data_IF_248071280737
#
_entry.id   IF_248071280737
#
_cell.length_a   1.000
_cell.length_b   1.000
_cell.length_c   1.000
_cell.angle_alpha   90.00
_cell.angle_beta   90.00
_cell.angle_gamma   90.00
#
_symmetry.space_group_name_H-M   'P 1'
#
loop_
_entity.id
_entity.type
_entity.pdbx_description
1 polymer ?
#
# COMPACT_ATOMS: atom_id res chain seq x y z
N UNK A 1 -11.31 -6.16 -20.45
CA UNK A 1 -10.40 -6.10 -19.62
C UNK A 1 -8.92 -6.16 -19.51
N UNK A 2 -8.47 -7.54 -19.96
CA UNK A 2 -6.95 -7.80 -19.93
C UNK A 2 -6.17 -7.25 -20.58
N UNK A 3 -6.45 -6.50 -22.31
CA UNK A 3 -5.17 -5.57 -22.78
C UNK A 3 -5.36 -4.34 -21.43
N UNK A 4 -6.44 -4.06 -21.12
CA UNK A 4 -6.26 -2.77 -19.88
C UNK A 4 -5.11 -3.13 -18.93
N UNK A 5 -5.39 -4.36 -18.28
CA UNK A 5 -4.18 -4.54 -17.28
C UNK A 5 -2.52 -5.19 -17.78
N UNK A 6 -2.44 -5.42 -18.87
CA UNK A 6 -1.88 -6.13 -19.41
C UNK A 6 -0.85 -4.49 -19.67
N UNK A 7 -1.10 -3.64 -20.22
CA UNK A 7 -0.54 -2.30 -20.21
C UNK A 7 -0.40 -1.21 -19.19
N UNK A 8 -1.33 -1.35 -18.16
CA UNK A 8 -1.87 -0.80 -17.35
C UNK A 8 -0.90 -1.34 -15.69
N UNK A 9 -0.57 -2.32 -15.94
CA UNK A 9 0.16 -3.00 -14.69
C UNK A 9 0.92 -2.33 -13.88
N UNK A 10 2.02 -2.76 -14.58
CA UNK A 10 3.53 -1.90 -14.53
C UNK A 10 3.16 -0.60 -14.13
N UNK A 11 2.99 0.38 -14.58
CA UNK A 11 3.41 1.52 -14.45
C UNK A 11 2.69 1.82 -13.30
N UNK A 12 1.42 0.99 -12.85
CA UNK A 12 0.31 1.44 -11.48
C UNK A 12 1.09 1.13 -10.54
N UNK A 13 1.76 -0.20 -10.51
CA UNK A 13 2.44 -0.80 -9.61
C UNK A 13 3.78 -0.68 -9.40
N UNK A 14 4.71 0.05 -9.99
CA UNK A 14 5.68 0.85 -10.18
C UNK A 14 5.38 2.45 -9.42
N UNK A 15 4.46 2.80 -9.87
CA UNK A 15 4.01 4.44 -9.11
C UNK A 15 3.72 3.97 -7.63
N UNK A 16 2.46 3.33 -7.59
CA UNK A 16 2.05 3.06 -6.29
C UNK A 16 2.76 2.49 -5.30
N UNK A 17 3.62 1.57 -5.93
CA UNK A 17 4.76 0.91 -4.88
C UNK A 17 6.09 1.80 -4.61
N UNK A 18 6.61 2.65 -5.55
CA UNK A 18 7.34 3.68 -5.00
C UNK A 18 6.55 4.64 -4.30
N UNK A 19 5.05 5.33 -4.12
CA UNK A 19 4.54 6.24 -3.00
C UNK A 19 4.49 5.17 -2.04
N UNK A 20 4.26 4.15 -1.74
CA UNK A 20 4.24 3.27 -0.63
C UNK A 20 5.52 3.22 0.35
N UNK A 21 6.63 2.74 -1.18
CA UNK A 21 7.59 2.76 -0.60
C UNK A 21 8.32 3.87 0.55
N UNK A 22 7.78 5.07 -0.03
CA UNK A 22 7.86 6.43 0.41
C UNK A 22 7.78 6.24 2.37
N UNK A 23 6.75 5.33 2.47
CA UNK A 23 6.43 5.51 4.10
C UNK A 23 7.61 4.86 5.24
N UNK A 24 9.00 4.60 3.97
CA UNK A 24 10.09 4.14 4.15
C UNK A 24 11.06 5.59 5.48
N UNK A 25 10.42 6.45 5.30
CA UNK A 25 10.89 7.89 5.54
C UNK A 25 10.69 7.61 7.20
N UNK A 26 9.74 6.72 7.82
CA UNK A 26 9.56 6.65 8.96
C UNK A 26 10.72 6.06 9.75
N UNK A 27 11.04 5.11 8.92
CA UNK A 27 12.32 4.26 9.56
C UNK A 27 13.76 5.15 9.94
N UNK A 28 14.07 6.11 9.26
CA UNK A 28 14.88 7.23 9.18
C UNK A 28 14.43 8.32 10.24
N UNK A 29 13.44 9.13 9.81
CA UNK A 29 13.40 10.37 9.97
C UNK A 29 11.77 10.33 10.46
N UNK A 30 11.45 9.42 11.83
CA UNK A 30 9.93 9.58 12.11
C UNK A 30 9.16 10.42 12.25
N UNK A 31 10.18 11.82 12.93
CA UNK A 31 9.25 12.99 13.43
C UNK A 31 8.69 13.90 12.09
N UNK A 32 9.59 13.96 10.99
CA UNK A 32 9.98 14.78 10.22
C UNK A 32 8.57 13.78 9.12
N UNK A 33 8.68 12.48 8.74
CA UNK A 33 7.90 11.80 7.90
C UNK A 33 6.10 12.29 8.77
N UNK A 34 5.95 11.70 9.77
CA UNK A 34 4.83 12.11 10.57
C UNK A 34 4.28 13.14 10.02
N UNK A 35 4.90 14.15 10.70
CA UNK A 35 4.36 16.09 10.52
C UNK A 35 4.40 15.66 8.88
N UNK A 36 5.29 15.71 7.99
CA UNK A 36 4.99 16.13 6.55
C UNK A 36 4.06 15.35 5.90
N UNK A 37 4.05 14.14 6.20
CA UNK A 37 3.55 12.94 5.12
C UNK A 37 1.88 12.61 5.90
N UNK A 38 2.13 12.32 7.20
CA UNK A 38 0.77 11.85 7.75
C UNK A 38 0.08 13.31 8.61
N UNK A 39 0.45 14.36 8.64
CA UNK A 39 -0.03 15.58 9.17
C UNK A 39 0.13 15.18 10.73
N UNK A 40 0.47 14.24 11.83
CA UNK A 40 0.64 13.56 12.84
C UNK A 40 1.75 14.04 13.38
N UNK A 41 1.34 14.51 15.11
CA UNK A 41 2.27 15.03 15.65
C UNK A 41 3.20 13.99 16.74
N UNK A 42 4.40 14.19 16.68
CA UNK A 42 5.56 13.30 16.96
C UNK A 42 5.57 13.06 18.08
N UNK A 43 5.21 11.39 18.88
CA UNK A 43 5.28 11.63 20.24
C UNK A 43 7.00 10.10 20.16
N UNK A 44 7.56 10.66 21.12
CA UNK A 44 8.76 10.13 21.27
C UNK A 44 8.77 8.39 22.12
N UNK A 45 7.60 8.20 22.83
CA UNK A 45 7.62 7.26 23.16
C UNK A 45 6.67 5.90 22.23
N UNK A 46 6.42 6.57 21.32
CA UNK A 46 6.08 5.61 19.74
C UNK A 46 6.85 5.36 18.58
N UNK A 47 8.62 5.70 19.24
CA UNK A 47 9.33 5.64 18.30
C UNK A 47 9.92 4.54 16.89
N UNK A 48 10.30 3.77 17.99
CA UNK A 48 10.51 2.15 17.79
C UNK A 48 9.02 1.86 16.75
N UNK A 49 7.81 1.79 17.38
CA UNK A 49 6.43 1.51 16.59
C UNK A 49 6.38 2.20 15.23
N UNK A 50 6.28 3.56 15.18
CA UNK A 50 6.49 4.21 13.93
C UNK A 50 7.91 3.99 12.65
N UNK A 51 8.94 3.54 13.29
CA UNK A 51 10.13 3.21 12.31
C UNK A 51 9.61 1.46 11.82
N UNK A 52 9.46 0.57 12.69
CA UNK A 52 9.05 -0.80 12.43
C UNK A 52 7.89 -0.89 11.29
N UNK A 53 6.87 0.18 11.49
CA UNK A 53 5.83 0.66 10.71
C UNK A 53 6.05 1.08 9.45
N UNK A 54 6.61 1.55 9.37
CA UNK A 54 7.49 2.58 8.49
C UNK A 54 8.67 1.84 7.36
N UNK A 55 9.24 0.66 7.94
CA UNK A 55 10.34 -0.54 7.28
C UNK A 55 9.07 -1.24 6.48
N UNK A 56 8.09 -1.53 7.40
CA UNK A 56 6.89 -2.52 7.08
C UNK A 56 6.39 -2.39 5.54
N UNK A 57 5.79 -0.99 5.48
CA UNK A 57 5.16 -0.56 4.48
C UNK A 57 6.33 -0.04 3.55
N UNK A 58 7.24 0.29 3.52
CA UNK A 58 8.42 0.22 2.84
C UNK A 58 8.82 -0.72 1.84
N UNK A 59 8.96 -2.29 2.93
CA UNK A 59 9.15 -3.89 2.52
C UNK A 59 7.96 -3.72 1.51
N UNK A 60 6.43 -3.27 1.83
CA UNK A 60 5.78 -3.77 0.68
C UNK A 60 5.33 -3.27 -0.28
N UNK A 61 5.80 -1.68 -0.53
CA UNK A 61 6.15 -0.83 -1.67
C UNK A 61 7.30 -1.40 -2.52
N UNK A 62 8.73 -2.07 -1.77
CA UNK A 62 9.04 -2.65 -2.44
C UNK A 62 8.64 -4.10 -3.27
N UNK A 63 7.56 -5.04 -2.50
CA UNK A 63 7.43 -5.84 -3.53
C UNK A 63 6.09 -5.12 -4.37
N UNK A 64 5.95 -4.58 -4.43
CA UNK A 64 4.85 -3.71 -5.53
C UNK A 64 5.65 -3.72 -6.47
N UNK A 65 6.95 -3.11 -6.62
CA UNK A 65 7.85 -3.00 -7.44
C UNK A 65 8.28 -3.62 -8.25
N UNK A 66 8.89 -4.84 -7.21
CA UNK A 66 8.64 -6.43 -7.58
C UNK A 66 7.82 -7.07 -8.27
N UNK A 67 6.57 -7.00 -7.95
CA UNK A 67 5.68 -7.53 -9.17
C UNK A 67 5.28 -6.69 -9.99
N UNK A 68 5.95 -6.01 -10.66
CA UNK A 68 5.80 -4.80 -11.82
C UNK A 68 6.64 -5.68 -12.88
N UNK A 69 7.49 -5.78 -12.35
CA UNK A 69 9.15 -6.31 -12.79
C UNK A 69 9.28 -7.89 -13.28
N UNK A 70 8.60 -8.68 -11.97
CA UNK A 70 8.77 -10.18 -12.04
C UNK A 70 7.79 -10.94 -12.16
N UNK A 71 7.17 -11.30 -13.51
CA UNK A 71 5.96 -11.73 -13.52
C UNK A 71 5.65 -12.95 -12.33
N UNK A 72 6.59 -14.07 -11.96
CA UNK A 72 6.41 -15.04 -11.32
C UNK A 72 5.83 -14.62 -9.65
N UNK A 73 6.52 -13.46 -9.29
CA UNK A 73 6.08 -12.73 -7.61
C UNK A 73 4.69 -12.55 -7.57
N UNK A 74 3.83 -11.97 -9.25
CA UNK A 74 2.63 -11.04 -8.75
C UNK A 74 1.68 -12.15 -7.90
N UNK A 75 0.84 -12.57 -8.50
CA UNK A 75 0.15 -13.48 -7.72
C UNK A 75 0.22 -13.16 -6.24
N UNK A 76 1.38 -13.72 -5.51
CA UNK A 76 1.09 -13.81 -4.44
C UNK A 76 1.69 -12.50 -3.37
N UNK A 77 1.94 -11.85 -3.92
CA UNK A 77 2.61 -10.62 -3.59
C UNK A 77 1.21 -9.89 -4.14
N UNK A 78 0.52 -10.09 -5.09
CA UNK A 78 -1.16 -9.07 -4.92
C UNK A 78 -2.25 -9.41 -3.88
N UNK A 79 -1.90 -10.93 -3.55
CA UNK A 79 -2.74 -11.48 -2.45
C UNK A 79 -2.79 -10.70 -1.28
N UNK A 80 -0.86 -10.99 -0.74
CA UNK A 80 -0.52 -10.01 0.59
C UNK A 80 -0.64 -8.49 0.44
N UNK A 81 -0.49 -7.62 -0.62
CA UNK A 81 -1.00 -6.39 -1.16
C UNK A 81 -1.80 -5.70 -0.42
N UNK A 82 -3.35 -7.07 -1.19
CA UNK A 82 -4.62 -6.48 -1.36
C UNK A 82 -4.86 -6.93 0.23
N UNK A 83 -4.62 -7.69 0.89
CA UNK A 83 -5.33 -7.98 2.60
C UNK A 83 -4.29 -6.78 3.09
N UNK A 84 -3.05 -6.17 2.89
CA UNK A 84 -2.40 -5.33 3.47
C UNK A 84 -3.28 -3.80 3.35
N UNK A 85 -3.29 -3.30 2.56
CA UNK A 85 -4.81 -2.16 1.88
C UNK A 85 -5.30 -2.29 2.62
N UNK A 86 -6.70 -3.33 2.39
CA UNK A 86 -7.71 -3.51 2.77
C UNK A 86 -7.46 -3.08 4.35
N UNK A 87 -5.98 -3.61 5.00
CA UNK A 87 -6.40 -3.33 6.66
C UNK A 87 -6.03 -1.94 6.89
N UNK A 88 -5.50 -0.98 6.52
CA UNK A 88 -5.57 0.25 6.20
C UNK A 88 -6.52 0.96 6.33
N UNK A 89 -7.34 0.74 4.86
CA UNK A 89 -8.87 1.25 5.10
C UNK A 89 -9.98 0.97 5.86
N UNK A 90 -9.46 -0.39 6.43
CA UNK A 90 -10.52 -0.78 7.94
C UNK A 90 -10.13 0.14 8.79
N UNK A 91 -8.75 0.32 9.25
CA UNK A 91 -8.52 1.24 10.28
C UNK A 91 -9.04 2.37 10.52
N UNK A 92 -8.81 3.31 8.97
CA UNK A 92 -9.42 4.48 8.69
C UNK A 92 -11.06 4.39 8.95
N UNK A 93 -11.46 3.46 8.49
CA UNK A 93 -13.26 3.72 8.41
C UNK A 93 -13.72 3.30 9.75
N UNK A 94 -12.88 2.32 10.81
CA UNK A 94 -13.26 1.91 12.32
C UNK A 94 -12.96 3.27 13.46
N UNK A 95 -11.79 4.52 12.56
CA UNK A 95 -11.28 5.74 13.34
C UNK A 95 -12.19 6.81 12.61
N UNK A 96 -12.78 6.64 12.34
CA UNK A 96 -13.37 7.72 11.43
C UNK A 96 -13.66 8.93 12.26
N UNK A 97 -14.32 9.10 13.40
CA UNK A 97 -14.12 10.10 14.11
C UNK A 97 -12.74 10.66 14.63
N UNK A 98 -12.02 9.96 14.86
CA UNK A 98 -10.71 10.44 15.79
C UNK A 98 -9.91 11.28 14.99
N UNK A 99 -9.35 12.45 15.27
CA UNK A 99 -8.54 13.66 14.49
C UNK A 99 -7.78 12.62 13.81
N UNK A 100 -6.94 11.74 14.04
CA UNK A 100 -5.75 10.90 14.09
C UNK A 100 -6.12 10.52 13.05
N UNK A 101 -7.32 10.05 12.65
CA UNK A 101 -7.37 8.92 11.09
C UNK A 101 -7.66 10.41 9.70
N UNK A 102 -7.61 11.67 9.97
CA UNK A 102 -7.59 12.58 8.97
C UNK A 102 -6.10 11.82 8.47
N UNK A 103 -4.99 12.10 9.41
CA UNK A 103 -3.96 12.59 8.86
C UNK A 103 -3.55 10.77 7.95
N UNK A 104 -4.26 9.98 7.93
CA UNK A 104 -4.23 8.65 7.25
C UNK A 104 -5.16 8.46 6.24
N UNK A 105 -6.17 9.47 6.02
CA UNK A 105 -7.12 9.46 4.27
C UNK A 105 -6.37 9.56 3.34
N UNK A 106 -5.32 10.36 2.97
CA UNK A 106 -4.58 10.24 1.55
C UNK A 106 -3.86 9.03 1.51
N UNK A 107 -3.57 7.93 2.87
CA UNK A 107 -2.88 6.78 2.27
C UNK A 107 -3.69 5.97 2.33
N UNK A 108 -5.07 5.95 2.79
CA UNK A 108 -6.37 5.07 2.60
C UNK A 108 -7.06 4.91 1.12
N UNK A 109 -7.02 6.35 0.72
CA UNK A 109 -7.56 6.35 -0.55
C UNK A 109 -7.03 5.97 -1.58
N UNK A 110 -5.49 6.15 -1.46
CA UNK A 110 -4.71 5.06 -2.34
C UNK A 110 -4.55 3.40 -2.11
N UNK A 111 -4.54 3.31 -0.66
CA UNK A 111 -4.91 1.93 -0.71
C UNK A 111 -6.62 1.26 -1.36
N UNK A 112 -7.40 1.97 -1.60
CA UNK A 112 -8.74 1.79 -2.20
C UNK A 112 -8.14 1.47 -2.95
N UNK A 113 -7.56 2.68 -4.22
CA UNK A 113 -7.30 2.68 -5.03
C UNK A 113 -6.74 1.02 -5.45
N UNK A 114 -5.81 0.67 -4.68
CA UNK A 114 -4.81 0.01 -5.31
C UNK A 114 -5.88 -1.84 -5.27
N UNK A 115 -6.53 -1.32 -3.67
CA UNK A 115 -7.50 -2.89 -3.52
C UNK A 115 -8.37 -3.32 -4.32
N UNK A 116 -8.71 -2.22 -5.16
CA UNK A 116 -10.08 -1.90 -6.53
C UNK A 116 -9.22 -2.28 -7.52
N UNK A 117 -8.07 -1.94 -8.01
CA UNK A 117 -6.93 -2.44 -8.76
C UNK A 117 -6.65 -3.97 -8.85
N UNK A 118 -6.30 -4.41 -7.83
CA UNK A 118 -6.11 -6.21 -7.44
C UNK A 118 -7.63 -6.97 -7.70
N UNK A 119 -8.36 -6.33 -7.27
CA UNK A 119 -9.99 -6.97 -7.23
C UNK A 119 -10.14 -7.42 -8.60
N UNK A 120 -10.00 -5.88 -9.30
CA UNK A 120 -9.85 -5.86 -11.23
C UNK A 120 -8.99 -6.53 -12.09
N UNK A 121 -8.15 -6.82 -11.21
CA UNK A 121 -6.79 -7.82 -12.09
C UNK A 121 -7.51 -9.00 -12.01
N UNK A 122 -7.37 -9.44 -10.88
CA UNK A 122 -8.03 -10.95 -10.71
C UNK A 122 -9.34 -11.25 -11.32
N UNK A 123 -10.36 -10.38 -11.24
CA UNK A 123 -11.33 -10.33 -12.17
C UNK A 123 -11.88 -10.53 -13.52
N UNK A 124 -10.17 -10.22 -14.34
CA UNK A 124 -9.95 -10.22 -15.46
C UNK A 124 -9.27 -11.38 -15.89
N UNK A 125 -8.56 -11.79 -15.03
CA UNK A 125 -8.59 -13.08 -15.16
C UNK A 125 -8.85 -14.27 -15.97
N UNK A 126 -8.84 -14.66 -16.80
CA UNK A 126 -9.17 -16.03 -17.36
C UNK A 126 -9.60 -16.98 -16.45
N UNK A 127 -10.47 -17.08 -16.34
CA UNK A 127 -10.17 -18.73 -15.28
C UNK A 127 -9.91 -20.18 -16.04
N UNK A 128 -8.77 -20.21 -16.32
CA UNK A 128 -8.28 -21.18 -17.11
C UNK A 128 -6.67 -21.75 -16.04
N UNK A 129 -7.60 -23.25 -15.53
CA UNK A 129 -6.61 -23.70 -14.16
C UNK A 129 -7.10 -24.02 -13.23
N UNK A 130 -8.90 -23.92 -13.30
CA UNK A 130 -8.99 -25.22 -12.01
C UNK A 130 -8.71 -26.69 -12.75
N UNK A 131 -7.67 -26.76 -12.83
CA UNK A 131 -7.35 -28.27 -12.90
C UNK A 131 -7.15 -29.30 -11.52
#
# INVERSE_FOLDING_TARGET
>A
MQRFFDTTFRPFFLLTGAITAGAAGLLFLPAWTLKMIFQLDYVPAYTVLAQHWGAMVGLVGLAMILAALRSEWRTPILIFVGLEKACLVLLVLMNWGQPAAAGFMGGALMDVLVSLYILGYFWARPRSVRG
#
